data_IF_139037517887
#
_entry.id   IF_139037517887
#
_cell.length_a   1.000
_cell.length_b   1.000
_cell.length_c   1.000
_cell.angle_alpha   90.00
_cell.angle_beta   90.00
_cell.angle_gamma   90.00
#
_symmetry.space_group_name_H-M   'P 1'
#
loop_
_entity.id
_entity.type
_entity.pdbx_description
1 polymer ?
#
# COMPACT_ATOMS: atom_id res chain seq x y z
N UNK A 1 13.77 -11.12 12.50
CA UNK A 1 14.87 -11.26 12.48
C UNK A 1 15.50 -10.52 10.77
N UNK A 2 16.55 -9.74 11.10
CA UNK A 2 17.14 -8.88 10.02
C UNK A 2 18.34 -9.74 9.09
N UNK A 3 17.90 -9.79 7.76
CA UNK A 3 19.13 -10.29 6.89
C UNK A 3 19.52 -8.68 5.88
N UNK A 4 21.10 -9.10 5.68
CA UNK A 4 21.66 -8.33 4.50
C UNK A 4 21.64 -8.56 3.46
N UNK A 5 21.25 -7.41 2.34
CA UNK A 5 20.93 -7.75 0.52
C UNK A 5 22.14 -6.73 0.63
N UNK A 6 23.05 -7.29 -0.55
CA UNK A 6 23.73 -6.18 -1.38
C UNK A 6 22.95 -5.96 -3.02
N UNK A 7 22.99 -4.89 -2.87
CA UNK A 7 22.83 -4.73 -4.66
C UNK A 7 23.43 -3.73 -4.94
N UNK A 8 23.72 -3.49 -6.32
CA UNK A 8 24.61 -2.42 -7.36
C UNK A 8 23.63 -1.37 -7.39
N UNK A 9 23.96 0.12 -7.46
CA UNK A 9 23.04 1.29 -7.64
C UNK A 9 23.64 2.46 -8.95
N UNK A 10 23.48 2.96 -9.76
CA UNK A 10 23.75 3.93 -10.29
C UNK A 10 24.84 5.20 -8.99
N UNK A 11 26.22 5.55 -9.21
CA UNK A 11 26.88 5.98 -8.72
C UNK A 11 25.92 7.57 -8.15
N UNK A 12 25.43 8.21 -9.39
CA UNK A 12 24.56 9.67 -8.91
C UNK A 12 23.47 8.84 -8.14
N UNK A 13 22.80 8.08 -8.30
CA UNK A 13 21.53 8.20 -7.59
C UNK A 13 22.02 7.46 -6.04
N UNK A 14 22.94 7.07 -5.58
CA UNK A 14 23.77 7.04 -4.44
C UNK A 14 23.88 8.11 -3.73
N UNK A 15 24.72 8.96 -4.75
CA UNK A 15 24.90 10.57 -3.84
C UNK A 15 23.55 11.53 -4.04
N UNK A 16 22.86 11.09 -4.94
CA UNK A 16 21.24 12.02 -4.71
C UNK A 16 20.74 11.39 -3.30
N UNK A 17 20.86 10.30 -3.20
CA UNK A 17 20.34 10.04 -2.20
C UNK A 17 20.65 9.73 -0.58
N UNK A 18 21.75 9.99 -0.86
CA UNK A 18 22.60 10.46 0.92
C UNK A 18 22.88 11.98 1.09
N UNK A 19 22.49 12.64 0.05
CA UNK A 19 22.37 14.02 0.43
C UNK A 19 20.68 14.33 0.72
N UNK A 20 19.46 13.57 0.33
CA UNK A 20 18.41 13.26 0.82
C UNK A 20 18.27 13.10 2.10
N UNK A 21 18.99 11.48 2.33
CA UNK A 21 19.03 11.20 3.67
C UNK A 21 19.50 12.09 4.81
N UNK A 22 20.55 12.83 4.94
CA UNK A 22 21.06 13.63 4.93
C UNK A 22 20.23 14.90 5.34
N UNK A 23 19.14 15.67 4.45
CA UNK A 23 18.28 16.40 4.45
C UNK A 23 17.03 16.37 5.60
N UNK A 24 17.22 14.66 5.61
CA UNK A 24 15.90 14.70 6.60
C UNK A 24 15.76 13.92 8.07
N UNK A 25 17.73 14.17 8.34
CA UNK A 25 18.58 13.41 9.54
C UNK A 25 17.64 12.12 9.60
N UNK A 26 18.24 10.94 8.50
CA UNK A 26 17.86 9.80 8.29
C UNK A 26 19.26 8.96 7.53
N UNK A 27 19.61 7.87 7.60
CA UNK A 27 20.56 7.13 6.98
C UNK A 27 20.17 6.73 5.51
N UNK A 28 20.60 6.08 5.04
CA UNK A 28 20.63 5.82 3.56
C UNK A 28 19.70 4.44 3.47
N UNK A 29 20.15 3.64 4.67
CA UNK A 29 19.49 1.81 4.96
C UNK A 29 17.73 2.24 5.41
N UNK A 30 17.79 3.76 6.19
CA UNK A 30 16.34 3.78 6.83
C UNK A 30 15.09 4.34 5.67
N UNK A 31 15.70 5.31 4.73
CA UNK A 31 15.32 5.37 3.28
C UNK A 31 14.59 4.08 2.59
N UNK A 32 16.28 3.38 2.39
CA UNK A 32 15.75 2.15 1.62
C UNK A 32 14.54 0.98 2.16
N UNK A 33 14.95 1.13 3.35
CA UNK A 33 13.83 0.33 4.16
C UNK A 33 12.37 0.89 4.42
N UNK A 34 12.36 2.17 4.42
CA UNK A 34 11.03 2.86 4.29
C UNK A 34 10.19 2.53 2.58
N UNK A 35 10.57 2.88 1.91
CA UNK A 35 10.93 2.66 0.56
C UNK A 35 10.38 1.02 0.08
N UNK A 36 11.00 0.27 0.80
CA UNK A 36 10.76 -1.43 0.50
C UNK A 36 9.17 -1.50 1.53
N UNK A 37 9.05 -1.21 2.65
CA UNK A 37 8.01 -1.64 3.44
C UNK A 37 6.68 -0.56 2.88
N UNK A 38 6.86 0.09 1.90
CA UNK A 38 5.76 1.18 1.28
C UNK A 38 5.58 0.36 0.19
N UNK A 39 6.16 -0.17 -0.82
CA UNK A 39 5.48 -1.18 -1.53
C UNK A 39 5.43 -2.57 -1.05
N UNK A 40 5.57 -2.91 -0.09
CA UNK A 40 5.08 -4.10 0.51
C UNK A 40 3.47 -4.19 1.00
N UNK A 41 3.56 -3.28 1.45
CA UNK A 41 2.02 -2.49 2.37
C UNK A 41 1.12 -2.37 1.16
N UNK A 42 1.52 -1.64 0.14
CA UNK A 42 0.67 -0.93 -0.82
C UNK A 42 -0.05 -2.50 -1.61
N UNK A 43 0.75 -3.31 -1.93
CA UNK A 43 0.85 -4.41 -2.33
C UNK A 43 -0.24 -5.17 -1.34
N UNK A 44 -0.29 -5.95 0.03
CA UNK A 44 -0.54 -6.33 0.47
C UNK A 44 -2.16 -5.55 0.84
N UNK A 45 -2.38 -4.30 0.96
CA UNK A 45 -3.58 -3.56 1.17
C UNK A 45 -4.55 -3.49 -0.52
N UNK A 46 -3.96 -3.41 -1.02
CA UNK A 46 -4.50 -3.93 -2.98
C UNK A 46 -5.39 -4.93 -2.61
N UNK A 47 -4.18 -5.92 -2.80
CA UNK A 47 -4.91 -7.37 -2.54
C UNK A 47 -6.03 -7.79 -1.33
N UNK A 48 -5.52 -7.71 -0.42
CA UNK A 48 -6.91 -7.39 0.88
C UNK A 48 -7.84 -7.17 0.57
N UNK A 49 -8.18 -6.25 -0.06
CA UNK A 49 -9.13 -4.97 -0.34
C UNK A 49 -9.82 -5.88 -1.39
N UNK A 50 -8.76 -6.57 -2.63
CA UNK A 50 -9.34 -7.23 -3.71
C UNK A 50 -10.20 -8.47 -2.89
N UNK A 51 -9.02 -9.54 -2.32
CA UNK A 51 -9.96 -10.75 -1.66
C UNK A 51 -10.74 -10.73 -1.00
N UNK A 52 -11.13 -9.21 -0.03
CA UNK A 52 -12.90 -9.24 0.94
C UNK A 52 -13.51 -8.96 -0.49
N UNK A 53 -13.76 -8.03 -1.53
CA UNK A 53 -14.14 -8.11 -2.51
C UNK A 53 -14.90 -9.55 -3.01
N UNK A 54 -14.20 -10.02 -3.61
CA UNK A 54 -13.95 -11.40 -4.44
C UNK A 54 -14.98 -12.52 -3.31
N UNK A 55 -14.04 -12.42 -2.49
CA UNK A 55 -15.38 -13.33 -0.64
C UNK A 55 -16.52 -12.80 -0.56
N UNK A 56 -16.80 -11.58 -0.79
CA UNK A 56 -18.45 -11.09 -0.45
C UNK A 56 -18.84 -11.27 -2.06
N UNK A 57 -18.47 -11.54 -3.56
CA UNK A 57 -18.97 -11.59 -4.32
C UNK A 57 -19.15 -12.98 -4.97
N UNK A 58 -18.69 -13.74 -3.91
CA UNK A 58 -18.81 -15.55 -4.35
C UNK A 58 -19.74 -16.05 -3.21
N UNK A 59 -20.25 -15.23 -2.46
CA UNK A 59 -21.33 -15.44 -1.83
C UNK A 59 -22.72 -15.71 -2.84
N UNK A 60 -22.25 -14.76 -3.73
CA UNK A 60 -24.17 -14.83 -4.94
C UNK A 60 -23.89 -13.26 -4.46
N UNK A 61 -25.07 -13.11 -5.25
CA UNK A 61 -25.78 -11.35 -6.06
C UNK A 61 -26.86 -11.22 -4.32
N UNK A 62 -26.71 -10.19 -3.36
CA UNK A 62 -27.50 -9.97 -2.42
C UNK A 62 -29.05 -9.59 -3.20
N UNK A 63 -30.04 -10.28 -3.09
CA UNK A 63 -31.26 -9.89 -3.51
C UNK A 63 -31.42 -8.51 -2.94
N UNK A 64 -31.82 -7.80 -3.84
CA UNK A 64 -31.81 -6.10 -3.69
C UNK A 64 -33.42 -6.23 -3.93
N UNK A 65 -34.36 -5.92 -2.14
CA UNK A 65 -35.60 -5.91 -2.77
C UNK A 65 -36.53 -4.46 -4.03
N UNK A 66 -37.05 -4.25 -4.67
CA UNK A 66 -37.68 -3.30 -5.45
C UNK A 66 -37.64 -1.98 -4.67
N UNK A 67 -37.10 -1.46 -4.27
CA UNK A 67 -37.32 0.03 -3.35
C UNK A 67 -36.58 0.96 -4.32
N UNK A 68 -37.58 1.92 -4.61
CA UNK A 68 -36.58 2.92 -4.85
C UNK A 68 -36.06 3.74 -3.56
N UNK A 69 -34.62 3.81 -3.45
CA UNK A 69 -34.18 4.67 -2.50
C UNK A 69 -33.88 5.63 -2.87
N UNK A 70 -34.23 7.15 -1.79
CA UNK A 70 -34.22 8.43 -2.02
C UNK A 70 -33.07 8.77 -0.70
N UNK A 71 -32.26 9.82 -1.84
CA UNK A 71 -31.13 9.85 -0.73
C UNK A 71 -31.41 10.57 1.10
N UNK A 72 -31.92 10.88 1.15
CA UNK A 72 -33.26 11.39 2.54
C UNK A 72 -33.66 9.92 3.26
N UNK A 73 -33.84 8.57 2.58
CA UNK A 73 -33.98 7.29 3.58
C UNK A 73 -33.10 7.06 3.95
N UNK A 74 -31.40 7.47 3.79
CA UNK A 74 -30.25 6.65 4.08
C UNK A 74 -29.56 7.21 5.11
N UNK A 75 -30.30 7.76 5.93
CA UNK A 75 -29.93 8.76 7.17
C UNK A 75 -30.91 8.42 8.41
N UNK A 76 -31.54 7.83 8.25
CA UNK A 76 -32.78 7.39 8.93
C UNK A 76 -32.34 5.89 9.87
#
# INVERSE_FOLDING_TARGET
MARNITFSLPEDLIRQAKVLAARRDRSLNALVREVLEKEVKSRDRYRKAAARLLEKTAEGLYEIPARKWNRGDLYE
#
